data_IF_602682696405
#
_entry.id   IF_602682696405
#
_cell.length_a   1.000
_cell.length_b   1.000
_cell.length_c   1.000
_cell.angle_alpha   90.00
_cell.angle_beta   90.00
_cell.angle_gamma   90.00
#
_symmetry.space_group_name_H-M   'P 1'
#
loop_
_entity.id
_entity.type
_entity.pdbx_description
1 polymer ?
#
# COMPACT_ATOMS: atom_id res chain seq x y z
N UNK A 1 18.71 21.52 -6.76
CA UNK A 1 16.98 21.16 -7.11
C UNK A 1 16.48 22.34 -7.52
N UNK A 2 16.68 21.76 -8.96
CA UNK A 2 15.88 22.68 -9.85
C UNK A 2 14.46 23.18 -9.34
N UNK A 3 14.29 24.69 -9.20
CA UNK A 3 13.32 25.45 -8.77
C UNK A 3 11.84 25.40 -9.58
N UNK A 4 10.59 25.23 -9.33
CA UNK A 4 9.65 24.61 -10.53
C UNK A 4 8.82 26.18 -10.03
N UNK A 5 8.67 27.10 -10.92
CA UNK A 5 7.97 28.21 -10.66
C UNK A 5 6.71 28.64 -11.90
N UNK A 6 5.34 28.55 -11.68
CA UNK A 6 4.28 28.36 -12.43
C UNK A 6 4.30 30.13 -12.14
N UNK A 7 4.32 30.80 -13.87
CA UNK A 7 3.60 31.65 -13.69
C UNK A 7 2.19 32.01 -13.69
N UNK A 8 2.14 33.16 -13.63
CA UNK A 8 0.57 33.71 -13.34
C UNK A 8 -0.39 32.68 -12.94
N UNK A 9 -0.39 32.07 -11.79
CA UNK A 9 -0.72 31.03 -11.04
C UNK A 9 -2.19 31.04 -10.44
N UNK A 10 -3.16 31.14 -10.87
CA UNK A 10 -4.28 31.52 -10.05
C UNK A 10 -4.44 31.38 -9.09
N UNK A 11 -5.45 32.31 -8.54
CA UNK A 11 -5.59 32.91 -6.65
C UNK A 11 -6.64 32.09 -6.53
N UNK A 12 -7.75 32.01 -7.11
CA UNK A 12 -8.60 30.43 -6.69
C UNK A 12 -8.07 29.01 -6.62
N UNK A 13 -7.37 28.72 -7.16
CA UNK A 13 -6.34 27.51 -7.11
C UNK A 13 -5.52 27.53 -6.57
N UNK A 14 -4.28 28.40 -5.83
CA UNK A 14 -3.44 28.74 -5.05
C UNK A 14 -4.49 28.84 -3.23
N UNK A 15 -6.19 29.54 -3.21
CA UNK A 15 -6.54 29.38 -1.99
C UNK A 15 -7.20 28.10 -1.44
N UNK A 16 -7.47 27.11 -2.24
CA UNK A 16 -7.62 25.84 -2.66
C UNK A 16 -6.67 24.91 -2.15
N UNK A 17 -5.57 25.09 -2.56
CA UNK A 17 -4.35 24.34 -2.61
C UNK A 17 -3.79 24.27 -1.31
N UNK A 18 -4.18 25.80 -0.32
CA UNK A 18 -3.39 26.50 0.96
C UNK A 18 -4.50 25.73 1.88
N UNK A 19 -5.76 25.65 1.70
CA UNK A 19 -6.83 25.24 2.43
C UNK A 19 -6.69 23.64 2.46
N UNK A 20 -6.09 22.68 1.48
CA UNK A 20 -6.11 21.34 1.58
C UNK A 20 -4.34 21.07 2.32
N UNK A 21 -3.72 22.46 2.08
CA UNK A 21 -2.27 22.12 2.70
C UNK A 21 -2.74 22.58 4.33
N UNK A 22 -3.14 23.30 4.92
CA UNK A 22 -3.73 23.68 6.03
C UNK A 22 -4.26 22.09 6.62
N UNK A 23 -5.46 21.64 5.99
CA UNK A 23 -6.26 20.55 6.46
C UNK A 23 -5.26 19.33 6.75
N UNK A 24 -3.95 19.04 5.74
CA UNK A 24 -3.41 17.77 6.07
C UNK A 24 -1.90 18.40 7.08
N UNK A 25 -1.88 19.15 7.48
CA UNK A 25 -0.94 19.54 7.99
C UNK A 25 0.40 19.33 7.47
N UNK A 26 0.54 20.46 6.17
CA UNK A 26 1.07 19.99 5.30
C UNK A 26 1.70 21.77 5.17
N UNK A 27 3.13 21.81 4.82
CA UNK A 27 3.38 23.14 3.92
C UNK A 27 2.89 23.12 2.17
N UNK A 28 2.91 24.61 1.97
CA UNK A 28 2.60 24.59 0.16
C UNK A 28 3.21 23.75 -0.29
N UNK A 29 4.09 23.87 -0.40
CA UNK A 29 4.90 23.12 -1.13
C UNK A 29 5.49 21.29 -1.31
N UNK A 30 4.88 21.18 0.22
CA UNK A 30 4.63 19.89 -0.29
C UNK A 30 3.28 19.37 -0.50
N UNK A 31 2.17 20.02 -0.54
CA UNK A 31 1.13 19.04 -0.82
C UNK A 31 0.78 19.53 -2.38
N UNK A 32 1.84 20.56 -2.68
CA UNK A 32 2.39 20.68 -4.53
C UNK A 32 2.66 19.42 -4.83
N UNK A 33 3.54 19.08 -4.38
CA UNK A 33 4.54 17.77 -4.89
C UNK A 33 4.26 16.58 -4.63
N UNK A 34 2.82 16.45 -3.24
CA UNK A 34 2.04 15.24 -3.38
C UNK A 34 1.13 15.15 -4.11
N UNK A 35 0.44 16.58 -4.68
CA UNK A 35 -0.78 16.56 -5.55
C UNK A 35 0.10 16.14 -7.12
N UNK A 36 0.98 16.43 -7.45
CA UNK A 36 1.62 16.36 -8.68
C UNK A 36 2.33 14.28 -8.85
N UNK A 37 2.74 14.19 -7.34
CA UNK A 37 3.09 12.41 -7.62
C UNK A 37 2.12 11.56 -8.13
N UNK A 38 0.49 12.08 -6.83
CA UNK A 38 -0.48 10.96 -7.35
C UNK A 38 -0.86 11.39 -8.84
N UNK A 39 -1.09 12.65 -9.31
CA UNK A 39 -1.43 12.87 -10.37
C UNK A 39 -0.37 12.12 -11.54
N UNK A 40 0.96 12.05 -11.47
CA UNK A 40 2.05 11.07 -12.43
C UNK A 40 1.80 9.72 -12.14
N UNK A 41 1.72 9.10 -10.46
CA UNK A 41 1.08 7.61 -10.65
C UNK A 41 0.13 7.49 -11.45
N UNK A 42 -1.17 8.07 -11.29
CA UNK A 42 -2.42 8.12 -12.11
C UNK A 42 -2.28 7.72 -13.83
N UNK A 43 -1.50 8.94 -14.04
CA UNK A 43 -1.79 9.11 -15.68
C UNK A 43 -0.53 8.13 -16.19
N UNK A 44 0.40 7.51 -14.76
CA UNK A 44 1.32 6.04 -15.71
C UNK A 44 0.35 5.01 -16.12
N UNK A 45 -0.55 5.08 -15.10
CA UNK A 45 -1.17 3.65 -14.78
C UNK A 45 -2.71 3.95 -15.56
N UNK A 46 -2.90 4.85 -15.72
CA UNK A 46 -3.93 4.84 -17.21
C UNK A 46 -3.70 4.83 -18.58
N UNK A 47 -2.54 4.48 -18.97
CA UNK A 47 -2.10 4.60 -20.33
C UNK A 47 -1.85 6.03 -21.17
N UNK A 48 -1.96 7.09 -20.19
CA UNK A 48 -1.87 8.05 -20.83
C UNK A 48 -3.33 9.17 -21.45
N UNK A 49 -4.83 8.18 -20.96
CA UNK A 49 -5.65 8.59 -21.34
C UNK A 49 -6.06 9.14 -19.42
N UNK A 50 -5.93 10.34 -19.65
CA UNK A 50 -6.47 11.23 -18.42
C UNK A 50 -7.90 11.53 -18.12
N UNK A 51 -8.88 10.76 -18.30
CA UNK A 51 -9.92 10.62 -17.41
C UNK A 51 -9.86 10.75 -16.22
N UNK A 52 -9.83 11.76 -15.63
CA UNK A 52 -10.00 11.86 -13.90
C UNK A 52 -11.41 12.27 -13.34
N UNK A 53 -12.18 12.10 -12.70
CA UNK A 53 -12.96 12.60 -11.90
C UNK A 53 -12.82 12.68 -10.81
N UNK A 54 -12.73 13.91 -9.85
CA UNK A 54 -12.50 14.43 -8.48
C UNK A 54 -13.65 13.65 -7.80
N UNK A 55 -13.07 12.22 -7.21
CA UNK A 55 -14.29 11.56 -6.32
C UNK A 55 -13.93 12.20 -4.85
N UNK A 56 -14.95 13.29 -4.17
CA UNK A 56 -14.45 12.93 -2.46
C UNK A 56 -14.45 11.55 -1.88
N UNK A 57 -13.49 11.77 -0.65
CA UNK A 57 -13.05 10.19 -0.49
C UNK A 57 -14.75 9.56 0.20
N UNK A 58 -15.79 10.14 0.36
CA UNK A 58 -16.93 9.05 1.10
C UNK A 58 -17.43 8.57 -0.71
N UNK A 59 -17.14 8.70 -1.84
CA UNK A 59 -17.10 8.14 -3.13
C UNK A 59 -16.42 7.61 -3.13
N UNK A 60 -15.84 6.39 -2.84
CA UNK A 60 -14.57 5.63 -3.06
C UNK A 60 -16.03 4.61 -3.69
N UNK A 61 -16.00 3.78 -4.69
CA UNK A 61 -17.33 2.99 -5.12
C UNK A 61 -15.78 1.90 -4.64
N UNK A 62 -16.33 1.73 -3.47
CA UNK A 62 -15.76 0.23 -2.75
C UNK A 62 -14.55 0.00 -3.73
N UNK A 63 -13.54 0.13 -3.54
CA UNK A 63 -12.47 0.17 -4.33
C UNK A 63 -12.45 -1.74 -4.30
N UNK A 64 -12.24 -1.93 -6.05
CA UNK A 64 -12.97 -2.90 -6.25
C UNK A 64 -11.28 -3.42 -6.16
N UNK A 65 -10.87 -3.94 -4.72
CA UNK A 65 -10.43 -5.09 -4.69
C UNK A 65 -11.11 -6.10 -5.34
N UNK A 66 -9.62 -6.47 -6.11
CA UNK A 66 -9.62 -7.46 -6.96
C UNK A 66 -10.31 -9.02 -5.92
N UNK A 67 -11.85 -8.89 -6.07
CA UNK A 67 -12.53 -9.69 -5.54
C UNK A 67 -12.83 -10.82 -6.62
N UNK A 68 -11.41 -11.58 -7.24
CA UNK A 68 -11.32 -12.87 -7.48
C UNK A 68 -12.97 -13.48 -6.81
N UNK A 69 -13.58 -13.39 -8.13
CA UNK A 69 -14.82 -13.91 -8.27
C UNK A 69 -15.28 -14.52 -7.14
N UNK A 70 -15.44 -14.16 -5.98
CA UNK A 70 -16.04 -14.61 -4.99
C UNK A 70 -17.23 -14.59 -5.02
N UNK A 71 -18.14 -15.16 -6.03
CA UNK A 71 -19.91 -15.58 -6.13
C UNK A 71 -20.14 -14.99 -4.79
N UNK A 72 -21.47 -13.87 -4.87
CA UNK A 72 -22.56 -14.06 -3.82
C UNK A 72 -22.58 -14.82 -2.56
N UNK A 73 -21.60 -15.03 -1.49
CA UNK A 73 -21.68 -16.14 -0.76
C UNK A 73 -22.43 -15.07 0.54
N UNK A 74 -22.95 -14.90 1.37
CA UNK A 74 -23.58 -14.78 2.33
C UNK A 74 -22.52 -15.00 3.48
N UNK A 75 -22.36 -13.88 4.85
CA UNK A 75 -21.75 -14.08 5.87
C UNK A 75 -21.88 -15.20 6.48
N UNK A 76 -22.73 -15.79 6.59
CA UNK A 76 -23.29 -18.14 6.69
C UNK A 76 -22.93 -18.67 5.89
N UNK A 77 -22.91 -18.80 4.69
CA UNK A 77 -21.94 -19.39 3.80
C UNK A 77 -20.49 -19.33 4.25
N UNK A 78 -20.33 -18.74 4.17
CA UNK A 78 -18.44 -17.84 4.37
C UNK A 78 -18.23 -18.49 5.71
N UNK A 79 -18.92 -18.46 7.03
CA UNK A 79 -19.02 -18.89 8.38
C UNK A 79 -18.50 -20.56 8.30
N UNK A 80 -19.58 -20.71 7.88
CA UNK A 80 -19.60 -22.28 7.40
C UNK A 80 -18.27 -23.28 6.44
N UNK A 81 -18.36 -21.96 5.58
CA UNK A 81 -16.77 -23.00 4.88
C UNK A 81 -15.59 -22.93 5.72
N UNK A 82 -15.68 -21.54 6.49
CA UNK A 82 -14.02 -21.45 7.17
C UNK A 82 -14.17 -22.57 8.29
N UNK A 83 -15.60 -23.00 9.25
CA UNK A 83 -15.65 -24.33 10.32
C UNK A 83 -15.00 -25.17 9.54
N UNK A 84 -15.35 -25.77 8.11
CA UNK A 84 -15.04 -26.91 7.45
C UNK A 84 -13.96 -27.25 7.36
N UNK A 85 -13.16 -25.98 6.53
CA UNK A 85 -11.37 -25.11 6.70
C UNK A 85 -11.07 -25.74 8.17
N UNK A 86 -11.25 -25.51 8.99
CA UNK A 86 -10.75 -26.01 10.28
C UNK A 86 -10.25 -26.94 10.85
N UNK A 87 -11.92 -27.31 10.86
CA UNK A 87 -12.05 -29.08 10.52
C UNK A 87 -11.54 -29.78 10.21
N UNK A 88 -11.47 -29.76 8.82
CA UNK A 88 -9.86 -30.05 7.79
C UNK A 88 -8.67 -30.13 8.01
N UNK A 89 -8.10 -28.65 8.64
CA UNK A 89 -7.13 -28.79 9.35
C UNK A 89 -6.90 -29.40 11.09
N UNK A 90 -8.09 -29.38 11.35
CA UNK A 90 -7.49 -29.92 13.25
C UNK A 90 -6.88 -31.74 12.06
N UNK A 91 -7.81 -32.45 11.74
CA UNK A 91 -8.09 -33.76 11.25
C UNK A 91 -6.66 -33.99 10.37
N UNK A 92 -5.66 -33.01 10.24
CA UNK A 92 -4.81 -33.10 9.45
C UNK A 92 -3.37 -34.02 10.48
N UNK A 93 -2.87 -34.85 10.34
CA UNK A 93 -1.04 -35.20 11.07
C UNK A 93 -0.79 -34.01 11.66
N UNK A 94 -0.62 -33.62 13.02
CA UNK A 94 0.55 -32.88 14.01
C UNK A 94 1.22 -33.14 13.87
N UNK A 95 2.88 -32.54 13.13
CA UNK A 95 3.92 -32.99 13.52
C UNK A 95 4.47 -32.37 14.38
N UNK A 96 4.96 -33.57 14.89
CA UNK A 96 6.14 -33.13 16.56
C UNK A 96 7.27 -32.18 16.14
N UNK A 97 7.61 -31.38 16.12
CA UNK A 97 8.81 -30.67 15.92
C UNK A 97 9.89 -30.81 16.86
N UNK A 98 10.90 -31.38 16.05
CA UNK A 98 12.17 -32.29 16.96
C UNK A 98 12.65 -31.03 17.86
N UNK A 99 13.33 -31.31 19.21
CA UNK A 99 13.75 -30.56 20.06
C UNK A 99 14.62 -29.46 19.13
N UNK A 100 15.66 -30.39 18.49
CA UNK A 100 16.73 -29.28 17.86
C UNK A 100 16.41 -28.37 16.78
N UNK A 101 15.49 -28.26 16.74
CA UNK A 101 13.96 -26.63 15.84
C UNK A 101 14.54 -25.40 16.35
N UNK A 102 15.61 -24.82 15.15
CA UNK A 102 15.33 -23.28 15.87
C UNK A 102 14.08 -22.82 16.33
N UNK A 103 14.75 -22.10 17.86
CA UNK A 103 13.71 -21.07 18.10
C UNK A 103 12.76 -19.93 16.91
N UNK A 104 11.60 -19.71 16.82
CA UNK A 104 11.05 -19.29 16.00
C UNK A 104 11.64 -17.63 15.64
N UNK A 105 12.15 -17.13 17.03
CA UNK A 105 12.84 -16.05 17.06
C UNK A 105 14.13 -16.03 16.52
N UNK A 106 14.58 -16.85 16.55
CA UNK A 106 16.23 -17.51 15.87
C UNK A 106 16.33 -17.32 14.04
N UNK A 107 15.25 -18.14 14.05
CA UNK A 107 15.05 -18.12 12.17
C UNK A 107 14.91 -16.66 11.83
N UNK A 108 13.97 -15.71 12.46
CA UNK A 108 13.77 -14.30 12.38
C UNK A 108 15.14 -13.36 12.31
N UNK A 109 15.78 -13.94 12.99
CA UNK A 109 16.78 -13.40 13.73
C UNK A 109 18.12 -13.77 12.31
N UNK A 110 18.02 -14.77 11.65
CA UNK A 110 18.78 -15.55 11.01
C UNK A 110 18.15 -14.62 9.67
N UNK A 111 17.44 -15.10 9.09
CA UNK A 111 17.04 -14.08 8.36
C UNK A 111 16.99 -12.49 7.69
N UNK A 112 16.92 -11.61 9.00
CA UNK A 112 17.62 -10.29 9.11
C UNK A 112 18.96 -10.49 9.23
N UNK A 113 19.98 -11.20 9.49
CA UNK A 113 21.56 -11.11 9.52
C UNK A 113 22.02 -11.46 7.85
N UNK A 114 20.94 -12.50 7.39
CA UNK A 114 21.33 -12.72 6.00
C UNK A 114 20.86 -11.65 5.17
N UNK A 115 19.62 -11.03 5.07
CA UNK A 115 19.38 -9.66 4.57
C UNK A 115 20.36 -9.09 4.68
N UNK A 116 20.29 -8.13 5.53
CA UNK A 116 21.89 -7.13 6.14
C UNK A 116 23.22 -7.94 5.60
N UNK A 117 23.76 -8.80 5.18
CA UNK A 117 24.89 -9.50 4.62
C UNK A 117 25.12 -9.51 3.06
N UNK A 118 23.44 -9.19 2.66
CA UNK A 118 23.31 -9.27 1.33
C UNK A 118 23.04 -7.91 0.77
N UNK A 119 22.89 -7.02 2.00
CA UNK A 119 22.38 -5.54 1.37
C UNK A 119 23.75 -4.81 1.86
N UNK A 120 24.49 -4.89 2.81
CA UNK A 120 25.13 -3.75 3.64
C UNK A 120 26.69 -3.94 2.35
N UNK A 121 27.21 -5.25 1.71
CA UNK A 121 27.66 -4.77 -0.08
C UNK A 121 27.27 -4.06 -0.25
N UNK A 122 25.97 -4.33 -1.30
CA UNK A 122 25.45 -3.58 -2.10
C UNK A 122 25.40 -2.00 -2.29
N UNK A 123 24.89 -1.32 -1.01
CA UNK A 123 25.41 -0.10 -0.34
C UNK A 123 26.71 0.35 -0.20
N UNK A 124 28.01 -0.13 -0.19
CA UNK A 124 29.20 0.19 -0.17
C UNK A 124 29.35 0.75 -1.68
N UNK A 125 28.60 0.72 -2.45
CA UNK A 125 29.01 1.19 -4.13
C UNK A 125 28.38 2.59 -4.34
N UNK A 126 27.78 3.05 -3.79
CA UNK A 126 26.49 3.93 -3.69
C UNK A 126 27.27 5.54 -3.15
N UNK A 127 28.83 5.40 -2.34
CA UNK A 127 29.70 6.31 -1.95
C UNK A 127 29.88 6.96 -3.27
#
# INVERSE_FOLDING_TARGET
MPALQVKDFPSDLYDQLRECAAAQDRSISQQTVHVLREYLRAYRQGGGSASWVVRPVVERPDAVLRTSDRTAETPEERAERRRKLFERIDALPKFEVPDDFPEPAEIVRQMREEHDDRIVPELSHIR
#
